data_IF_760099926093
#
_entry.id   IF_760099926093
#
_cell.length_a   1.000
_cell.length_b   1.000
_cell.length_c   1.000
_cell.angle_alpha   90.00
_cell.angle_beta   90.00
_cell.angle_gamma   90.00
#
_symmetry.space_group_name_H-M   'P 1'
#
loop_
_entity.id
_entity.type
_entity.pdbx_description
1 polymer ?
#
# COMPACT_ATOMS: atom_id res chain seq x y z
N UNK A 1 27.87 93.39 -7.04
CA UNK A 1 26.72 92.95 -6.58
C UNK A 1 26.46 91.95 -7.50
N UNK A 2 25.97 91.11 -6.67
CA UNK A 2 25.86 90.00 -7.01
C UNK A 2 26.40 88.92 -7.80
N UNK A 3 26.92 88.22 -7.62
CA UNK A 3 27.13 86.50 -6.95
C UNK A 3 26.27 85.64 -7.82
N UNK A 4 27.37 84.74 -8.64
CA UNK A 4 27.05 83.81 -9.51
C UNK A 4 27.36 82.33 -8.87
N UNK A 5 26.20 81.38 -8.92
CA UNK A 5 26.68 80.17 -8.39
C UNK A 5 27.50 78.96 -9.32
N UNK A 6 28.32 78.81 -8.83
CA UNK A 6 29.04 77.40 -10.12
C UNK A 6 27.95 76.15 -10.29
N UNK A 7 27.94 75.85 -11.40
CA UNK A 7 27.38 74.97 -12.06
C UNK A 7 27.94 73.67 -11.65
N UNK A 8 27.54 72.37 -10.93
CA UNK A 8 27.87 71.27 -10.81
C UNK A 8 28.42 70.40 -11.88
N UNK A 9 29.44 69.96 -11.88
CA UNK A 9 29.94 68.93 -12.86
C UNK A 9 29.61 67.99 -13.20
N UNK A 10 29.27 67.40 -14.15
CA UNK A 10 29.03 65.91 -14.32
C UNK A 10 29.93 65.07 -13.81
N UNK A 11 29.39 63.95 -13.11
CA UNK A 11 30.22 62.63 -12.52
C UNK A 11 30.69 61.84 -13.70
N UNK A 12 31.35 61.07 -13.40
CA UNK A 12 31.83 60.41 -14.85
C UNK A 12 31.23 58.75 -14.60
N UNK A 13 30.43 58.38 -16.05
CA UNK A 13 29.99 56.87 -15.29
C UNK A 13 31.07 55.78 -14.97
N UNK A 14 30.87 55.50 -13.79
CA UNK A 14 31.33 54.00 -12.92
C UNK A 14 31.45 53.02 -13.85
N UNK A 15 33.09 52.84 -13.67
CA UNK A 15 33.18 51.15 -14.15
C UNK A 15 31.96 50.12 -14.38
N UNK A 16 32.15 48.86 -14.48
CA UNK A 16 31.33 48.02 -13.68
C UNK A 16 32.16 47.25 -12.94
N UNK A 17 31.78 47.32 -11.77
CA UNK A 17 32.53 46.64 -10.86
C UNK A 17 32.73 45.22 -11.01
N UNK A 18 34.37 45.12 -11.31
CA UNK A 18 34.26 43.62 -11.49
C UNK A 18 34.03 42.36 -10.43
N UNK A 19 33.79 41.53 -11.23
CA UNK A 19 32.85 40.24 -9.93
C UNK A 19 34.45 39.51 -9.82
N UNK A 20 34.25 39.50 -7.98
CA UNK A 20 35.41 39.25 -7.50
C UNK A 20 35.34 37.61 -7.62
N UNK A 21 36.34 36.83 -8.21
CA UNK A 21 35.80 35.48 -8.47
C UNK A 21 35.78 34.69 -7.25
N UNK A 22 34.28 33.51 -7.38
CA UNK A 22 34.22 33.53 -6.19
C UNK A 22 35.03 32.22 -6.20
N UNK A 23 35.31 32.10 -4.61
CA UNK A 23 36.65 31.17 -4.26
C UNK A 23 35.72 29.41 -4.25
N UNK A 24 36.42 28.62 -5.08
CA UNK A 24 36.14 27.60 -5.09
C UNK A 24 35.47 26.56 -4.11
N UNK A 25 35.98 27.16 -2.97
CA UNK A 25 35.91 26.72 -1.37
C UNK A 25 34.14 26.88 -1.38
N UNK A 26 34.11 27.96 -1.41
CA UNK A 26 32.78 28.79 -1.04
C UNK A 26 31.56 28.18 -1.83
N UNK A 27 31.84 27.56 -3.09
CA UNK A 27 31.34 27.45 -4.20
C UNK A 27 31.09 25.86 -3.53
N UNK A 28 31.59 24.86 -2.76
CA UNK A 28 31.84 23.75 -2.47
C UNK A 28 30.65 23.73 -1.24
N UNK A 29 31.37 24.63 -0.11
CA UNK A 29 30.45 25.19 0.86
C UNK A 29 28.84 25.51 0.84
N UNK A 30 28.35 26.08 -0.47
CA UNK A 30 27.22 26.18 -0.83
C UNK A 30 26.30 24.68 -1.41
N UNK A 31 27.02 23.33 -1.35
CA UNK A 31 26.26 22.70 -1.58
C UNK A 31 26.53 21.41 -0.19
N UNK A 32 27.09 21.85 0.69
CA UNK A 32 26.76 21.21 1.82
C UNK A 32 25.00 21.67 2.21
N UNK A 33 24.72 20.65 1.39
CA UNK A 33 22.78 20.78 2.23
C UNK A 33 23.34 20.24 3.58
N UNK A 34 22.59 21.40 4.26
CA UNK A 34 21.89 21.31 6.07
C UNK A 34 21.76 19.87 6.17
N UNK A 35 22.65 18.49 6.76
CA UNK A 35 22.26 17.05 6.85
C UNK A 35 20.77 17.41 8.12
N UNK A 36 19.88 17.79 7.86
CA UNK A 36 18.55 18.02 8.42
C UNK A 36 18.42 16.59 9.43
N UNK A 37 18.28 16.44 10.52
CA UNK A 37 18.03 15.44 11.62
C UNK A 37 16.72 15.63 11.89
N UNK A 38 16.23 14.19 11.93
CA UNK A 38 14.50 13.92 11.45
C UNK A 38 14.00 13.19 13.09
N UNK A 39 15.06 12.48 13.33
CA UNK A 39 14.56 11.68 14.82
C UNK A 39 16.16 11.75 15.56
N UNK A 40 16.03 11.17 16.81
CA UNK A 40 16.89 10.84 17.94
C UNK A 40 16.82 9.80 18.57
N UNK A 41 17.34 8.53 18.36
CA UNK A 41 17.06 6.70 19.13
C UNK A 41 17.99 6.50 20.31
N UNK A 42 17.98 7.15 21.63
CA UNK A 42 18.94 6.97 22.19
C UNK A 42 20.10 7.86 21.81
N UNK A 43 21.59 7.18 21.76
CA UNK A 43 22.44 8.07 20.90
C UNK A 43 22.67 7.76 19.78
N UNK A 44 21.72 7.55 19.20
CA UNK A 44 21.68 7.50 17.51
C UNK A 44 21.15 8.74 16.73
N UNK A 45 21.65 9.39 15.95
CA UNK A 45 21.02 10.89 15.01
C UNK A 45 20.43 9.41 13.67
N UNK A 46 19.29 10.26 13.20
CA UNK A 46 18.73 10.01 12.43
C UNK A 46 18.44 10.79 11.42
N UNK A 47 19.24 11.17 9.96
CA UNK A 47 19.29 12.09 9.02
C UNK A 47 17.74 11.88 8.13
N UNK A 48 17.46 13.18 7.46
CA UNK A 48 16.77 13.08 6.61
C UNK A 48 17.17 11.80 5.57
N UNK A 49 18.48 12.16 4.77
CA UNK A 49 19.30 11.05 3.97
C UNK A 49 19.20 9.18 4.15
N UNK A 50 18.68 9.30 5.22
CA UNK A 50 18.85 7.90 6.06
C UNK A 50 17.00 7.53 5.53
N UNK A 51 15.94 8.06 5.54
CA UNK A 51 14.81 7.91 5.34
C UNK A 51 14.32 7.80 3.50
N UNK A 52 15.73 8.81 3.25
CA UNK A 52 15.28 8.85 1.45
C UNK A 52 16.13 7.84 0.92
N UNK A 53 15.80 6.83 0.72
CA UNK A 53 16.49 5.77 -0.19
C UNK A 53 16.71 6.46 -2.01
N UNK A 54 17.53 5.52 -2.49
CA UNK A 54 17.83 6.30 -4.16
C UNK A 54 16.22 5.61 -4.64
N UNK A 55 15.65 4.43 -3.98
CA UNK A 55 14.59 3.83 -4.82
C UNK A 55 13.24 4.89 -4.04
N UNK A 56 13.23 5.42 -3.05
CA UNK A 56 12.27 6.18 -2.75
C UNK A 56 12.34 8.01 -3.19
N UNK A 57 13.80 8.21 -4.08
CA UNK A 57 13.83 9.23 -4.11
C UNK A 57 13.22 9.36 -5.65
N UNK A 58 13.34 7.96 -6.17
CA UNK A 58 12.89 7.89 -7.70
C UNK A 58 11.57 7.56 -7.84
N UNK A 59 10.83 7.14 -6.76
CA UNK A 59 9.66 7.04 -6.78
C UNK A 59 9.04 8.14 -6.99
N UNK A 60 9.13 9.03 -5.74
CA UNK A 60 8.53 10.55 -5.57
C UNK A 60 8.75 11.50 -6.82
N UNK A 61 9.81 11.09 -7.49
CA UNK A 61 10.26 11.33 -9.04
C UNK A 61 9.22 11.43 -9.85
N UNK A 62 8.07 9.71 -9.98
CA UNK A 62 7.57 9.34 -11.18
C UNK A 62 6.05 9.95 -10.20
N UNK A 63 5.88 10.19 -9.13
CA UNK A 63 3.93 10.22 -8.36
C UNK A 63 4.22 11.82 -8.33
N UNK A 64 5.40 12.60 -8.65
CA UNK A 64 4.71 14.05 -8.21
C UNK A 64 4.55 15.28 -9.42
N UNK A 65 5.17 14.63 -10.89
CA UNK A 65 4.78 15.16 -11.89
C UNK A 65 3.45 15.73 -12.17
N UNK A 66 3.12 17.28 -11.85
CA UNK A 66 2.02 17.35 -12.64
C UNK A 66 0.89 17.84 -10.96
N UNK A 67 1.58 17.50 -10.07
CA UNK A 67 0.78 17.70 -8.56
C UNK A 67 1.01 18.87 -8.79
N UNK A 68 -0.13 20.08 -7.69
CA UNK A 68 0.57 21.44 -7.06
C UNK A 68 1.65 21.32 -6.47
N UNK A 69 2.10 21.95 -6.08
CA UNK A 69 3.34 22.42 -4.95
C UNK A 69 3.32 21.61 -3.52
N UNK A 70 1.55 21.90 -2.98
CA UNK A 70 1.04 21.58 -1.98
C UNK A 70 0.47 20.09 -1.59
N UNK A 71 0.16 19.60 -2.83
CA UNK A 71 0.11 18.03 -2.76
C UNK A 71 1.25 17.54 -2.52
N UNK A 72 2.06 17.78 -3.53
CA UNK A 72 3.60 17.49 -3.36
C UNK A 72 4.55 17.40 -1.95
N UNK A 73 3.91 18.84 -1.30
CA UNK A 73 4.37 18.79 0.54
C UNK A 73 3.85 17.92 1.12
N UNK A 74 2.04 17.74 1.40
CA UNK A 74 1.96 16.95 1.72
C UNK A 74 2.14 15.54 1.78
N UNK A 75 2.21 15.25 0.28
CA UNK A 75 2.67 13.56 0.26
C UNK A 75 4.19 13.01 0.24
N UNK A 76 4.78 14.07 0.59
CA UNK A 76 6.49 13.96 0.90
C UNK A 76 6.57 13.91 2.62
N UNK A 77 5.50 14.65 3.25
CA UNK A 77 5.42 14.52 4.81
C UNK A 77 4.45 13.44 5.07
N UNK A 78 3.32 12.83 4.10
CA UNK A 78 2.88 11.50 4.59
C UNK A 78 4.10 10.53 4.57
N UNK A 79 4.83 10.37 3.29
CA UNK A 79 5.75 9.11 3.03
C UNK A 79 7.24 9.65 4.24
N UNK A 80 7.31 10.33 4.66
CA UNK A 80 8.77 10.70 5.31
C UNK A 80 7.98 10.34 6.78
N UNK A 81 6.75 10.49 7.51
CA UNK A 81 6.27 9.91 8.92
C UNK A 81 5.71 8.82 8.47
N UNK A 82 5.51 7.77 7.56
CA UNK A 82 5.63 6.63 7.25
C UNK A 82 6.72 5.82 7.29
N UNK A 83 7.66 6.51 6.59
CA UNK A 83 9.14 5.68 7.01
C UNK A 83 9.65 6.15 8.13
N UNK A 84 9.82 7.08 8.71
CA UNK A 84 10.05 7.43 9.98
C UNK A 84 9.75 6.61 11.09
N UNK A 85 8.53 6.56 10.80
CA UNK A 85 8.14 5.01 11.98
C UNK A 85 8.78 4.12 12.17
N UNK A 86 8.56 3.42 10.49
CA UNK A 86 9.63 2.35 10.70
C UNK A 86 10.70 2.29 10.89
N UNK A 87 11.80 3.20 10.36
CA UNK A 87 13.07 3.25 11.04
C UNK A 87 13.29 3.55 12.33
N UNK A 88 12.37 4.70 13.02
CA UNK A 88 12.59 4.92 14.37
C UNK A 88 12.71 3.13 14.97
N UNK A 89 11.65 2.37 14.91
CA UNK A 89 10.94 0.84 15.53
C UNK A 89 12.23 0.05 15.16
N UNK A 90 13.05 0.13 14.19
CA UNK A 90 14.11 -0.65 13.72
C UNK A 90 15.45 0.03 14.55
N UNK A 91 15.76 1.46 14.63
CA UNK A 91 16.30 1.84 15.44
C UNK A 91 16.43 1.32 17.02
N UNK A 92 15.41 1.75 17.27
CA UNK A 92 15.26 1.40 18.59
C UNK A 92 15.40 -0.48 18.49
N UNK A 93 15.78 -1.05 18.42
CA UNK A 93 15.90 -2.86 18.45
C UNK A 93 17.08 -2.41 18.29
N UNK A 94 17.93 -1.81 17.41
CA UNK A 94 19.01 -1.70 17.32
C UNK A 94 19.64 -1.22 18.24
N UNK A 95 19.59 -0.43 18.99
CA UNK A 95 20.12 0.50 20.37
C UNK A 95 19.65 -0.62 21.10
N UNK A 96 18.67 -1.50 21.73
CA UNK A 96 18.79 -2.42 22.25
C UNK A 96 19.69 -3.67 22.25
N UNK A 97 19.89 -4.00 21.13
CA UNK A 97 21.17 -5.37 21.03
C UNK A 97 22.56 -5.01 21.02
N UNK A 98 22.48 -3.33 20.52
CA UNK A 98 23.98 -2.81 21.06
C UNK A 98 24.15 -2.86 22.59
N UNK A 99 23.31 -2.70 23.24
CA UNK A 99 23.17 -2.26 24.68
C UNK A 99 24.06 -4.03 25.43
N UNK A 100 23.91 -4.89 24.42
CA UNK A 100 23.91 -6.78 24.97
C UNK A 100 24.98 -7.23 24.64
N UNK A 101 25.16 -6.78 23.09
CA UNK A 101 26.42 -7.25 22.33
C UNK A 101 27.70 -6.50 23.03
N UNK A 102 28.84 -7.37 23.01
CA UNK A 102 30.09 -6.96 23.75
C UNK A 102 30.65 -5.88 22.41
N UNK A 103 31.07 -5.03 23.10
CA UNK A 103 31.94 -3.42 22.15
C UNK A 103 32.80 -4.41 21.16
N UNK A 104 33.51 -5.03 21.89
CA UNK A 104 34.23 -5.89 21.33
C UNK A 104 34.24 -6.89 19.75
N UNK A 105 33.02 -7.44 19.88
CA UNK A 105 32.54 -8.32 18.57
C UNK A 105 31.40 -7.39 17.74
N UNK A 106 31.35 -5.89 18.28
CA UNK A 106 30.63 -5.34 16.79
C UNK A 106 31.50 -4.83 15.84
N UNK A 107 32.72 -4.72 15.72
CA UNK A 107 33.76 -4.83 14.77
C UNK A 107 33.61 -6.04 13.37
N UNK A 108 33.68 -7.36 14.35
CA UNK A 108 33.63 -8.50 13.55
C UNK A 108 32.21 -8.73 12.87
N UNK A 109 31.26 -8.64 13.36
CA UNK A 109 29.98 -8.81 12.94
C UNK A 109 29.30 -7.89 11.49
N UNK A 110 29.95 -6.43 12.23
CA UNK A 110 29.93 -5.05 10.70
C UNK A 110 30.90 -5.94 9.30
N UNK A 111 31.92 -6.12 9.43
CA UNK A 111 32.89 -6.82 8.78
C UNK A 111 32.30 -7.49 7.94
N UNK A 112 31.58 -8.88 9.01
CA UNK A 112 30.87 -10.25 8.41
C UNK A 112 29.49 -9.73 7.41
N UNK A 113 28.58 -8.70 7.83
CA UNK A 113 27.60 -7.64 7.21
C UNK A 113 27.89 -7.32 6.15
N UNK A 114 29.19 -6.37 6.49
CA UNK A 114 29.55 -5.72 5.26
C UNK A 114 29.80 -6.58 4.06
N UNK A 115 30.51 -7.94 4.06
CA UNK A 115 31.00 -8.69 3.24
C UNK A 115 29.84 -9.27 2.53
N UNK A 116 28.68 -9.56 3.00
CA UNK A 116 27.40 -9.80 3.05
C UNK A 116 27.11 -8.93 1.58
N UNK A 117 27.04 -7.44 2.40
CA UNK A 117 26.21 -6.45 1.13
C UNK A 117 26.82 -6.50 -0.09
N UNK A 118 28.65 -6.22 0.27
CA UNK A 118 28.94 -6.03 -0.94
C UNK A 118 28.93 -7.89 -1.91
N UNK A 119 28.59 -8.72 -1.74
CA UNK A 119 28.82 -9.60 -2.32
C UNK A 119 27.20 -10.06 -3.00
N UNK A 120 25.83 -9.76 -2.50
CA UNK A 120 24.64 -9.83 -2.34
C UNK A 120 24.11 -8.56 -2.91
N UNK A 121 24.30 -7.61 -2.15
CA UNK A 121 23.10 -6.41 -2.25
C UNK A 121 24.09 -5.47 -3.31
N UNK A 122 25.20 -5.02 -2.99
CA UNK A 122 25.12 -3.66 -4.22
C UNK A 122 25.38 -4.19 -5.79
N UNK A 123 25.30 -5.47 -6.07
CA UNK A 123 25.03 -6.15 -6.95
C UNK A 123 24.26 -5.73 -7.64
N UNK A 124 23.07 -5.74 -6.93
CA UNK A 124 21.68 -5.84 -7.09
C UNK A 124 21.19 -4.27 -7.15
N UNK A 125 21.78 -3.85 -6.47
CA UNK A 125 21.94 -2.35 -6.42
C UNK A 125 22.45 -1.06 -7.75
N UNK A 126 23.57 -1.93 -7.66
CA UNK A 126 24.04 -1.35 -9.55
C UNK A 126 23.21 -1.58 -10.31
N UNK A 127 23.10 -3.34 -10.88
CA UNK A 127 22.06 -3.58 -11.83
C UNK A 127 20.88 -2.75 -12.21
N UNK A 128 19.92 -2.20 -10.73
CA UNK A 128 19.17 -1.19 -10.66
C UNK A 128 19.25 0.16 -11.19
N UNK A 129 20.30 0.55 -10.40
CA UNK A 129 20.70 1.78 -11.18
C UNK A 129 21.02 2.40 -12.43
N UNK A 130 21.74 0.71 -13.13
CA UNK A 130 22.53 1.10 -14.63
C UNK A 130 23.51 1.24 -14.13
N UNK A 131 24.38 1.22 -13.42
CA UNK A 131 25.92 1.52 -13.19
C UNK A 131 27.15 0.23 -13.78
N UNK A 132 27.98 -0.48 -14.12
CA UNK A 132 28.43 -0.88 -14.27
C UNK A 132 29.82 -1.27 -13.45
N UNK A 133 29.62 -0.52 -12.54
CA UNK A 133 31.07 -0.71 -10.98
C UNK A 133 30.57 0.09 -9.89
N UNK A 134 30.97 -0.17 -9.01
CA UNK A 134 30.80 0.22 -7.53
C UNK A 134 31.54 1.58 -7.47
N UNK A 135 32.19 2.45 -8.06
CA UNK A 135 33.18 3.82 -8.19
C UNK A 135 31.42 4.43 -9.00
N UNK A 136 31.05 4.16 -10.10
CA UNK A 136 29.99 4.85 -10.50
C UNK A 136 28.97 5.15 -9.41
N UNK A 137 28.62 3.80 -9.18
CA UNK A 137 27.21 3.82 -7.88
C UNK A 137 28.04 4.73 -6.81
N UNK A 138 28.72 5.17 -6.65
CA UNK A 138 29.15 6.08 -5.04
C UNK A 138 29.33 7.22 -5.64
N UNK A 139 29.89 7.67 -7.23
CA UNK A 139 29.26 9.16 -7.85
C UNK A 139 28.13 9.25 -7.92
N UNK A 140 27.50 8.20 -8.19
CA UNK A 140 25.60 8.76 -8.54
C UNK A 140 24.86 8.84 -7.00
N UNK A 141 25.34 8.05 -5.99
CA UNK A 141 24.86 8.26 -4.49
C UNK A 141 25.38 9.48 -3.95
N UNK A 142 26.62 10.21 -4.36
CA UNK A 142 27.07 11.25 -3.66
C UNK A 142 26.46 12.58 -4.53
N UNK A 143 25.83 12.52 -5.73
CA UNK A 143 25.17 13.54 -6.68
C UNK A 143 23.59 13.53 -5.94
N UNK A 144 23.68 12.57 -5.06
CA UNK A 144 21.88 12.75 -4.23
C UNK A 144 22.24 12.78 -3.26
N UNK A 145 23.57 13.22 -2.26
CA UNK A 145 23.43 13.55 -0.89
C UNK A 145 23.75 11.87 -0.18
N UNK A 146 24.55 11.53 -0.71
CA UNK A 146 24.41 9.52 -0.13
C UNK A 146 25.91 9.30 -0.09
N UNK A 147 26.14 7.88 0.19
CA UNK A 147 27.24 7.81 0.23
C UNK A 147 27.26 6.32 0.30
N UNK A 148 28.11 5.23 -0.09
CA UNK A 148 27.87 3.82 -0.34
C UNK A 148 28.23 3.34 1.80
N UNK A 149 29.12 4.12 2.36
CA UNK A 149 29.29 3.72 3.45
C UNK A 149 28.52 3.88 4.67
N UNK A 150 27.62 4.75 3.72
CA UNK A 150 25.89 5.68 5.11
C UNK A 150 24.97 4.25 4.38
N UNK A 151 25.17 3.28 3.32
CA UNK A 151 24.25 2.52 2.96
C UNK A 151 24.60 1.28 3.65
N UNK A 152 26.12 0.92 3.52
CA UNK A 152 26.35 -0.16 4.48
C UNK A 152 25.94 0.09 6.12
N UNK A 153 26.27 1.19 6.17
CA UNK A 153 26.43 1.56 7.83
C UNK A 153 23.67 0.82 8.14
N UNK A 154 23.79 1.79 7.34
CA UNK A 154 22.09 1.25 7.63
C UNK A 154 21.75 -0.11 7.47
N UNK A 155 22.01 -0.68 6.80
CA UNK A 155 21.89 -2.11 6.06
C UNK A 155 23.05 -2.99 7.83
N UNK A 156 23.75 -2.86 8.00
CA UNK A 156 24.16 -3.31 9.49
C UNK A 156 23.23 -2.96 10.02
N UNK A 157 22.72 -1.63 10.63
CA UNK A 157 21.81 -1.11 11.35
C UNK A 157 20.47 -2.25 11.52
N UNK A 158 20.32 -2.74 10.46
CA UNK A 158 18.74 -2.99 9.93
C UNK A 158 19.06 -4.75 10.43
N UNK A 159 20.24 -5.31 9.61
CA UNK A 159 20.55 -7.14 10.01
C UNK A 159 20.41 -7.08 11.26
N UNK A 160 21.33 -6.35 12.32
CA UNK A 160 21.57 -6.76 13.68
C UNK A 160 19.80 -6.13 13.90
N UNK A 161 18.59 -5.38 13.89
CA UNK A 161 17.31 -5.38 14.69
C UNK A 161 16.87 -5.85 14.27
N UNK A 162 17.02 -6.66 12.51
CA UNK A 162 16.22 -8.25 12.69
C UNK A 162 16.82 -9.60 12.95
N UNK A 163 18.19 -9.72 13.19
CA UNK A 163 18.33 -10.74 13.81
C UNK A 163 18.12 -10.60 14.96
N UNK A 164 18.18 -9.68 15.93
CA UNK A 164 18.07 -9.31 17.87
C UNK A 164 16.32 -9.60 18.11
N UNK A 165 15.90 -8.97 16.82
CA UNK A 165 14.28 -9.17 17.34
C UNK A 165 13.56 -10.60 17.17
N UNK A 166 14.00 -11.14 16.09
CA UNK A 166 13.85 -12.41 15.62
C UNK A 166 14.37 -13.38 16.73
N UNK A 167 15.76 -13.25 17.66
CA UNK A 167 15.73 -14.24 18.74
C UNK A 167 14.98 -13.57 19.90
N UNK A 168 14.85 -12.17 20.28
CA UNK A 168 13.91 -12.15 21.07
C UNK A 168 12.41 -12.82 21.05
N UNK A 169 11.66 -12.97 19.74
CA UNK A 169 10.41 -13.68 19.36
C UNK A 169 10.65 -14.80 19.55
N UNK A 170 11.79 -15.32 19.08
CA UNK A 170 11.68 -17.09 19.31
C UNK A 170 11.48 -17.57 20.35
N UNK A 171 12.13 -16.91 21.79
CA UNK A 171 12.23 -16.73 23.42
C UNK A 171 10.79 -17.02 23.85
N UNK A 172 9.83 -16.18 23.60
CA UNK A 172 8.45 -15.89 23.42
C UNK A 172 7.39 -16.50 22.54
N UNK A 173 7.49 -16.14 21.53
CA UNK A 173 6.40 -16.91 21.03
C UNK A 173 6.22 -18.82 20.03
N UNK A 174 7.16 -19.07 20.63
CA UNK A 174 7.36 -20.68 19.96
C UNK A 174 6.97 -21.78 20.44
N UNK A 175 5.90 -21.35 21.14
CA UNK A 175 3.97 -22.31 21.65
C UNK A 175 3.69 -23.08 20.50
N UNK A 176 3.72 -24.73 20.21
CA UNK A 176 2.74 -24.75 19.73
C UNK A 176 1.21 -24.06 19.85
N UNK A 177 0.11 -24.14 18.89
CA UNK A 177 -1.30 -23.56 19.14
C UNK A 177 -1.99 -24.91 19.24
N UNK A 178 -2.41 -25.16 20.57
CA UNK A 178 -2.84 -25.75 21.14
C UNK A 178 -4.49 -26.64 20.09
N UNK A 179 -4.75 -28.13 19.51
CA UNK A 179 -5.76 -27.93 18.44
C UNK A 179 -7.15 -27.17 19.33
N UNK A 180 -7.25 -27.35 21.25
CA UNK A 180 -8.29 -26.56 21.48
C UNK A 180 -8.43 -25.55 20.94
N UNK A 181 -7.55 -24.41 21.00
CA UNK A 181 -7.45 -23.04 20.18
C UNK A 181 -7.92 -22.78 19.01
N UNK A 182 -7.26 -23.60 17.86
CA UNK A 182 -7.81 -23.65 16.58
C UNK A 182 -9.14 -23.96 16.84
N UNK A 183 -10.30 -24.78 17.28
CA UNK A 183 -11.36 -24.94 17.68
C UNK A 183 -12.06 -23.99 17.73
N UNK A 184 -11.88 -23.12 18.88
CA UNK A 184 -12.48 -21.65 19.75
C UNK A 184 -12.00 -21.05 18.67
N UNK A 185 -11.06 -20.55 17.91
CA UNK A 185 -11.30 -19.47 16.82
C UNK A 185 -12.02 -19.67 15.58
N UNK A 186 -12.00 -20.95 15.18
CA UNK A 186 -13.23 -21.48 14.26
C UNK A 186 -14.49 -20.51 14.46
N UNK A 187 -14.84 -21.31 15.89
CA UNK A 187 -15.83 -20.90 16.56
C UNK A 187 -16.76 -19.62 16.78
N UNK A 188 -15.69 -18.97 16.96
CA UNK A 188 -15.96 -17.17 17.27
C UNK A 188 -15.69 -16.39 16.07
N UNK A 189 -15.36 -17.14 15.01
CA UNK A 189 -15.13 -16.80 13.85
C UNK A 189 -16.18 -17.63 12.46
N UNK A 190 -17.06 -18.05 13.30
CA UNK A 190 -17.79 -18.72 12.17
C UNK A 190 -18.36 -18.19 10.85
N UNK A 191 -18.95 -16.95 10.70
CA UNK A 191 -19.24 -16.06 9.85
C UNK A 191 -18.58 -15.80 8.69
N UNK A 192 -17.03 -15.96 9.09
CA UNK A 192 -15.96 -15.51 7.89
C UNK A 192 -15.38 -16.89 6.91
N UNK A 193 -15.70 -17.90 7.70
CA UNK A 193 -16.06 -19.93 6.86
C UNK A 193 -17.54 -19.92 6.08
N UNK A 194 -18.34 -18.95 6.30
CA UNK A 194 -19.72 -18.92 5.13
C UNK A 194 -19.66 -18.19 3.99
N UNK A 195 -19.94 -19.27 2.97
CA UNK A 195 -19.67 -18.77 1.46
C UNK A 195 -21.51 -18.68 0.88
N UNK A 196 -21.93 -17.43 0.53
CA UNK A 196 -23.55 -17.67 -0.58
C UNK A 196 -23.09 -18.70 -1.66
N UNK A 197 -24.22 -19.27 -2.12
CA UNK A 197 -24.86 -20.25 -3.26
C UNK A 197 -24.34 -18.83 -4.40
N UNK A 198 -24.17 -19.75 -5.15
CA UNK A 198 -23.37 -19.14 -6.69
C UNK A 198 -23.74 -19.87 -7.52
N UNK A 199 -23.91 -19.26 -8.59
CA UNK A 199 -24.77 -20.17 -9.87
C UNK A 199 -23.98 -19.38 -11.38
N UNK A 200 -23.33 -20.43 -12.19
CA UNK A 200 -23.27 -20.05 -13.68
C UNK A 200 -24.77 -20.31 -14.30
N UNK A 201 -25.29 -19.30 -14.87
CA UNK A 201 -26.17 -19.35 -15.54
C UNK A 201 -25.97 -18.33 -17.25
N UNK A 202 -27.47 -18.86 -17.89
CA UNK A 202 -27.47 -17.98 -19.59
C UNK A 202 -28.81 -17.50 -19.23
N UNK A 203 -29.16 -16.89 -19.96
CA UNK A 203 -30.17 -15.52 -19.96
C UNK A 203 -30.49 -15.26 -21.70
N UNK A 204 -31.15 -15.32 -21.88
CA UNK A 204 -31.99 -14.77 -23.11
C UNK A 204 -32.99 -13.65 -22.39
N UNK A 205 -33.06 -12.55 -22.72
CA UNK A 205 -33.91 -11.29 -22.21
C UNK A 205 -34.36 -10.71 -24.09
N UNK A 206 -35.49 -9.90 -23.99
CA UNK A 206 -36.09 -9.10 -24.22
C UNK A 206 -36.86 -7.87 -23.52
N UNK A 207 -36.31 -6.48 -23.81
CA UNK A 207 -35.95 -5.65 -23.15
C UNK A 207 -37.18 -4.69 -23.80
N UNK A 208 -37.98 -4.37 -22.50
CA UNK A 208 -39.49 -3.06 -22.93
C UNK A 208 -38.40 -1.79 -23.24
N UNK A 209 -39.49 -1.44 -24.84
CA UNK A 209 -38.84 -0.15 -25.05
C UNK A 209 -40.33 0.66 -25.29
N UNK A 210 -40.41 2.33 -25.99
CA UNK A 210 -41.25 2.87 -26.33
C UNK A 210 -41.76 2.04 -27.75
N UNK A 211 -41.50 1.47 -28.41
CA UNK A 211 -41.80 0.86 -29.74
C UNK A 211 -42.27 -0.55 -30.06
N UNK A 212 -42.23 -1.16 -28.48
CA UNK A 212 -42.73 -2.52 -28.58
C UNK A 212 -43.65 -2.69 -27.65
N UNK A 213 -45.04 -3.17 -27.46
CA UNK A 213 -45.91 -3.80 -26.18
C UNK A 213 -45.23 -4.84 -26.14
N UNK A 214 -45.97 -4.88 -24.26
CA UNK A 214 -45.45 -6.06 -23.30
C UNK A 214 -45.54 -7.44 -24.28
N UNK A 215 -46.68 -7.39 -25.20
CA UNK A 215 -47.25 -8.67 -25.85
C UNK A 215 -46.54 -8.97 -27.27
N UNK A 216 -45.87 -8.33 -28.07
CA UNK A 216 -44.90 -8.17 -28.52
C UNK A 216 -43.55 -8.54 -28.30
N UNK A 217 -43.16 -8.14 -26.92
CA UNK A 217 -41.75 -9.23 -26.12
C UNK A 217 -42.03 -9.95 -25.52
N UNK A 218 -43.15 -10.58 -25.03
CA UNK A 218 -43.52 -12.22 -24.70
C UNK A 218 -43.37 -12.91 -26.21
N UNK A 219 -43.97 -12.62 -27.02
CA UNK A 219 -43.96 -13.07 -28.19
C UNK A 219 -42.47 -13.27 -28.82
N UNK A 220 -41.49 -12.58 -28.95
CA UNK A 220 -40.33 -12.59 -29.30
C UNK A 220 -39.71 -13.58 -28.70
N UNK A 221 -39.61 -13.17 -27.23
CA UNK A 221 -38.82 -14.10 -26.37
C UNK A 221 -39.30 -15.27 -26.27
N UNK A 222 -40.45 -16.09 -26.37
CA UNK A 222 -41.11 -17.57 -26.16
C UNK A 222 -40.72 -17.71 -27.40
N UNK A 223 -40.51 -17.22 -28.38
CA UNK A 223 -39.78 -17.73 -29.82
C UNK A 223 -38.27 -17.91 -29.56
N UNK A 224 -37.27 -16.75 -28.75
CA UNK A 224 -36.16 -17.80 -28.88
C UNK A 224 -36.51 -18.64 -27.69
N UNK A 225 -36.80 -18.79 -26.65
CA UNK A 225 -37.18 -20.08 -25.70
C UNK A 225 -37.40 -20.88 -26.93
N UNK A 226 -38.13 -21.40 -27.47
CA UNK A 226 -38.71 -22.12 -28.35
C UNK A 226 -37.75 -22.75 -29.27
N UNK A 227 -36.51 -22.00 -29.67
CA UNK A 227 -35.63 -22.67 -30.47
C UNK A 227 -34.09 -22.87 -29.48
N UNK A 228 -34.39 -22.67 -28.70
CA UNK A 228 -33.77 -23.82 -27.50
C UNK A 228 -34.29 -24.98 -27.30
N UNK A 229 -35.83 -24.98 -27.05
CA UNK A 229 -36.09 -26.01 -26.61
C UNK A 229 -35.96 -27.28 -27.68
N UNK A 230 -36.24 -26.60 -29.17
CA UNK A 230 -35.87 -27.49 -30.41
C UNK A 230 -34.67 -27.73 -30.71
N UNK A 231 -33.19 -27.03 -30.17
CA UNK A 231 -32.12 -28.02 -29.83
C UNK A 231 -31.06 -26.96 -30.47
N UNK A 232 -31.51 -25.75 -30.95
CA UNK A 232 -30.28 -24.87 -31.20
C UNK A 232 -29.87 -24.47 -29.81
N UNK A 233 -28.32 -24.14 -29.92
CA UNK A 233 -27.76 -23.87 -28.78
C UNK A 233 -28.00 -22.77 -28.28
N UNK A 234 -28.22 -22.57 -26.60
CA UNK A 234 -28.40 -21.09 -26.22
C UNK A 234 -27.64 -20.06 -26.59
N UNK A 235 -26.26 -20.39 -26.69
CA UNK A 235 -25.41 -19.30 -27.24
C UNK A 235 -25.67 -18.57 -28.80
N UNK A 236 -26.22 -19.55 -29.39
CA UNK A 236 -26.28 -18.99 -31.00
C UNK A 236 -27.34 -18.29 -30.63
N UNK A 237 -28.81 -18.59 -29.94
CA UNK A 237 -30.25 -17.92 -29.96
C UNK A 237 -29.96 -17.00 -29.05
N UNK A 238 -28.95 -16.61 -28.24
CA UNK A 238 -28.46 -15.67 -27.62
C UNK A 238 -27.41 -14.81 -28.80
N UNK A 239 -26.93 -14.53 -29.26
CA UNK A 239 -26.09 -14.08 -29.97
C UNK A 239 -27.15 -13.35 -31.36
N UNK A 240 -28.05 -14.19 -31.43
CA UNK A 240 -28.89 -13.54 -32.69
C UNK A 240 -30.58 -12.82 -32.40
N UNK A 241 -30.96 -13.21 -31.07
CA UNK A 241 -31.90 -12.48 -30.44
C UNK A 241 -32.06 -12.01 -29.49
N UNK A 242 -31.22 -12.25 -28.14
CA UNK A 242 -30.97 -11.54 -27.07
C UNK A 242 -30.87 -9.82 -27.00
N UNK A 243 -31.41 -9.50 -26.33
CA UNK A 243 -30.81 -7.98 -25.78
C UNK A 243 -29.90 -8.19 -24.34
N UNK A 244 -29.54 -8.88 -23.69
CA UNK A 244 -29.36 -8.61 -22.71
C UNK A 244 -27.85 -8.47 -22.71
N UNK A 245 -27.18 -7.88 -21.56
CA UNK A 245 -25.72 -7.11 -21.63
C UNK A 245 -24.53 -8.56 -22.17
N UNK A 246 -25.05 -9.69 -21.47
CA UNK A 246 -24.43 -10.42 -22.38
C UNK A 246 -24.52 -11.38 -23.56
N UNK A 247 -25.24 -10.63 -24.60
CA UNK A 247 -26.52 -11.83 -26.04
C UNK A 247 -24.88 -11.40 -26.73
N UNK A 248 -23.97 -10.80 -26.74
CA UNK A 248 -23.00 -10.71 -27.88
C UNK A 248 -21.87 -12.17 -27.55
N UNK A 249 -21.84 -12.44 -26.24
CA UNK A 249 -21.07 -13.61 -25.50
C UNK A 249 -21.83 -14.69 -25.04
N UNK A 250 -23.28 -15.10 -25.62
CA UNK A 250 -24.08 -16.07 -26.05
C UNK A 250 -25.29 -15.94 -24.38
N UNK A 251 -25.27 -14.71 -23.71
CA UNK A 251 -26.19 -15.10 -22.58
C UNK A 251 -25.62 -15.89 -21.27
N UNK A 252 -23.98 -15.91 -21.80
CA UNK A 252 -23.70 -16.81 -20.52
C UNK A 252 -23.28 -15.50 -19.35
N UNK A 253 -23.37 -15.78 -18.04
CA UNK A 253 -22.68 -15.37 -16.73
C UNK A 253 -21.96 -16.32 -16.02
N UNK A 254 -20.61 -15.72 -15.49
CA UNK A 254 -19.75 -16.61 -14.93
C UNK A 254 -20.82 -16.50 -13.43
N UNK A 255 -19.73 -17.21 -12.46
CA UNK A 255 -19.86 -17.11 -10.98
C UNK A 255 -20.77 -16.10 -10.26
N UNK A 256 -21.95 -16.42 -10.22
CA UNK A 256 -22.47 -15.07 -9.53
C UNK A 256 -23.22 -15.33 -8.38
N UNK A 257 -23.46 -14.78 -7.11
CA UNK A 257 -23.26 -15.15 -5.59
C UNK A 257 -25.24 -14.42 -5.58
N UNK A 258 -25.74 -15.31 -4.79
CA UNK A 258 -27.05 -15.10 -4.66
C UNK A 258 -27.12 -13.90 -3.77
N UNK A 259 -28.14 -12.75 -4.33
CA UNK A 259 -28.59 -11.76 -4.26
C UNK A 259 -27.60 -10.37 -4.58
N UNK A 260 -26.78 -11.02 -5.76
CA UNK A 260 -25.71 -10.43 -5.99
C UNK A 260 -26.58 -9.14 -7.37
N UNK A 261 -27.60 -10.10 -7.80
CA UNK A 261 -28.29 -9.16 -9.04
C UNK A 261 -29.11 -8.07 -8.84
N UNK A 262 -29.28 -7.57 -9.25
CA UNK A 262 -30.23 -5.98 -9.12
C UNK A 262 -32.09 -6.82 -9.41
N UNK A 263 -31.95 -8.25 -10.26
CA UNK A 263 -33.23 -8.49 -10.47
C UNK A 263 -33.28 -9.56 -9.66
N UNK A 264 -34.50 -9.35 -8.46
CA UNK A 264 -34.72 -10.58 -7.99
C UNK A 264 -35.49 -11.58 -8.50
N UNK A 265 -36.18 -11.33 -9.04
CA UNK A 265 -36.73 -12.51 -10.11
C UNK A 265 -36.00 -13.47 -10.73
N UNK A 266 -35.04 -13.10 -11.33
CA UNK A 266 -34.06 -13.50 -12.36
C UNK A 266 -32.98 -14.06 -10.46
N UNK A 267 -32.69 -13.63 -9.60
CA UNK A 267 -32.18 -14.50 -8.43
C UNK A 267 -32.34 -15.39 -8.09
N UNK A 268 -34.10 -15.33 -7.60
CA UNK A 268 -34.67 -16.09 -7.25
C UNK A 268 -35.09 -17.96 -8.47
N UNK A 269 -34.99 -17.37 -9.32
CA UNK A 269 -35.01 -18.53 -10.19
C UNK A 269 -33.42 -18.94 -10.50
N UNK A 270 -32.41 -18.36 -10.38
CA UNK A 270 -31.49 -18.87 -10.76
C UNK A 270 -30.67 -19.85 -9.58
N UNK A 271 -31.43 -19.49 -8.54
CA UNK A 271 -31.00 -20.89 -7.01
C UNK A 271 -31.71 -21.62 -7.28
N UNK A 272 -33.39 -21.29 -7.61
CA UNK A 272 -34.56 -22.83 -7.46
C UNK A 272 -34.71 -23.72 -8.40
N UNK A 273 -34.03 -23.35 -9.72
CA UNK A 273 -34.73 -24.38 -11.09
C UNK A 273 -33.52 -25.28 -10.78
N UNK A 274 -34.09 -25.93 -11.47
CA UNK A 274 -33.11 -27.59 -11.54
C UNK A 274 -31.92 -27.12 -13.05
N UNK A 275 -30.85 -27.41 -12.77
CA UNK A 275 -28.96 -27.52 -13.48
C UNK A 275 -29.97 -27.76 -14.86
N UNK A 276 -29.80 -27.25 -15.97
CA UNK A 276 -29.67 -27.16 -17.52
C UNK A 276 -31.56 -27.58 -17.71
N UNK A 277 -32.12 -26.77 -16.71
CA UNK A 277 -33.33 -26.78 -17.33
C UNK A 277 -33.89 -25.00 -17.61
N UNK A 278 -34.36 -24.70 -18.53
CA UNK A 278 -35.10 -23.17 -18.86
C UNK A 278 -35.99 -22.64 -17.71
N UNK A 279 -36.20 -21.39 -17.44
CA UNK A 279 -37.03 -21.24 -16.56
C UNK A 279 -38.29 -20.93 -17.53
N UNK A 280 -39.47 -20.97 -16.58
CA UNK A 280 -40.27 -19.75 -17.98
C UNK A 280 -40.43 -18.34 -17.61
N UNK A 281 -41.02 -17.27 -18.65
CA UNK A 281 -40.41 -16.41 -19.18
C UNK A 281 -40.89 -15.72 -17.47
N UNK A 282 -39.76 -15.16 -17.16
CA UNK A 282 -39.90 -14.21 -15.97
C UNK A 282 -40.23 -12.67 -16.16
N UNK A 283 -40.25 -11.71 -15.31
CA UNK A 283 -40.60 -10.33 -15.84
C UNK A 283 -40.47 -9.79 -14.60
N UNK A 284 -39.06 -8.72 -15.06
CA UNK A 284 -38.60 -7.17 -14.47
C UNK A 284 -38.93 -6.05 -14.83
N UNK A 285 -38.58 -4.90 -13.96
CA UNK A 285 -38.36 -3.57 -14.65
C UNK A 285 -37.59 -3.40 -16.52
N UNK A 286 -36.81 -4.16 -16.32
CA UNK A 286 -35.64 -3.76 -18.05
C UNK A 286 -37.05 -4.64 -19.03
N UNK A 287 -37.53 -6.15 -18.57
CA UNK A 287 -37.83 -6.43 -19.80
C UNK A 287 -38.04 -8.07 -19.38
N UNK A 288 -38.45 -8.97 -20.16
CA UNK A 288 -38.87 -9.97 -19.96
C UNK A 288 -37.55 -10.97 -20.17
N UNK A 289 -37.52 -12.13 -19.58
CA UNK A 289 -36.06 -12.92 -19.38
C UNK A 289 -36.52 -14.77 -19.60
N UNK A 290 -35.58 -15.41 -19.99
CA UNK A 290 -35.75 -16.65 -19.83
C UNK A 290 -34.50 -17.09 -19.54
N UNK A 291 -34.19 -17.74 -18.24
CA UNK A 291 -32.25 -18.15 -17.48
C UNK A 291 -32.91 -20.25 -17.65
N UNK A 292 -31.53 -20.32 -17.71
CA UNK A 292 -30.78 -21.99 -17.47
C UNK A 292 -29.74 -21.56 -16.55
N UNK A 293 -30.26 -22.48 -15.86
CA UNK A 293 -28.71 -22.64 -14.65
C UNK A 293 -27.69 -23.46 -15.28
N UNK A 294 -26.53 -23.30 -15.22
CA UNK A 294 -26.08 -24.28 -16.12
C UNK A 294 -24.77 -25.26 -14.71
N UNK A 295 -24.66 -24.23 -13.91
CA UNK A 295 -24.00 -24.73 -12.54
C UNK A 295 -24.18 -24.41 -11.58
N UNK A 296 -24.01 -24.76 -10.07
CA UNK A 296 -24.48 -24.15 -9.15
C UNK A 296 -23.68 -24.95 -7.89
N UNK A 297 -23.26 -24.09 -7.00
CA UNK A 297 -22.62 -24.81 -5.81
C UNK A 297 -23.63 -23.91 -4.32
N UNK A 298 -24.19 -24.78 -3.73
CA UNK A 298 -25.01 -24.39 -2.86
C UNK A 298 -24.43 -23.69 -1.10
N UNK A 299 -24.88 -22.53 -1.10
CA UNK A 299 -24.13 -22.41 0.10
C UNK A 299 -24.10 -22.80 1.32
N UNK A 300 -22.78 -22.38 2.29
CA UNK A 300 -22.44 -23.56 3.03
C UNK A 300 -21.37 -22.75 3.78
N UNK A 301 -20.54 -23.72 4.76
CA UNK A 301 -19.56 -23.18 5.15
C UNK A 301 -18.69 -24.29 4.87
N UNK A 302 -16.90 -23.66 4.93
CA UNK A 302 -15.67 -24.32 5.22
C UNK A 302 -15.48 -25.04 6.14
N UNK A 303 -15.42 -26.39 5.90
CA UNK A 303 -14.97 -26.94 7.39
C UNK A 303 -13.94 -26.98 7.93
N UNK A 304 -13.94 -27.22 9.25
CA UNK A 304 -12.62 -26.67 10.17
C UNK A 304 -11.73 -27.57 9.82
N UNK A 305 -11.69 -28.98 9.09
CA UNK A 305 -10.52 -29.67 8.29
C UNK A 305 -10.14 -28.86 7.20
N UNK A 306 -10.24 -28.01 6.57
CA UNK A 306 -10.11 -27.26 5.29
C UNK A 306 -9.45 -26.29 6.48
N UNK A 307 -9.85 -25.58 7.25
CA UNK A 307 -9.70 -23.85 7.44
C UNK A 307 -8.60 -24.01 8.48
N UNK A 308 -8.38 -25.55 9.28
CA UNK A 308 -7.31 -25.04 9.88
C UNK A 308 -6.09 -24.70 10.22
N UNK A 309 -5.56 -25.01 9.00
CA UNK A 309 -4.35 -24.76 8.10
C UNK A 309 -4.18 -23.11 8.08
N UNK A 310 -4.95 -22.44 7.50
CA UNK A 310 -5.16 -20.85 7.69
C UNK A 310 -5.42 -20.36 9.22
N UNK A 311 -6.31 -20.92 9.70
CA UNK A 311 -5.88 -20.69 11.27
C UNK A 311 -4.82 -20.61 11.80
N UNK A 312 -4.77 -21.79 11.74
CA UNK A 312 -2.93 -21.80 12.57
C UNK A 312 -2.24 -20.85 11.74
N UNK A 313 -1.82 -20.37 11.10
CA UNK A 313 -1.12 -19.06 10.33
C UNK A 313 -1.54 -17.68 11.09
N UNK A 314 -3.27 -18.02 10.81
CA UNK A 314 -3.46 -16.32 11.13
C UNK A 314 -3.12 -16.50 12.93
N UNK A 315 -3.19 -17.27 13.74
CA UNK A 315 -2.98 -17.28 15.18
C UNK A 315 -1.62 -17.65 15.81
N UNK A 316 -0.55 -17.83 14.77
CA UNK A 316 1.10 -17.32 15.08
C UNK A 316 1.32 -15.83 14.32
N UNK A 317 0.38 -15.63 13.40
CA UNK A 317 0.62 -14.31 12.77
C UNK A 317 0.11 -12.97 13.70
N UNK A 318 -0.83 -13.51 14.25
CA UNK A 318 -1.67 -12.54 15.76
C UNK A 318 -0.54 -12.43 17.10
N UNK A 319 -0.20 -14.24 17.26
CA UNK A 319 1.16 -13.66 18.41
C UNK A 319 2.30 -13.27 18.03
N UNK A 320 2.86 -13.25 16.81
CA UNK A 320 3.60 -12.67 16.30
C UNK A 320 3.70 -11.20 16.49
N UNK A 321 2.76 -10.99 16.09
CA UNK A 321 2.41 -9.56 16.06
C UNK A 321 2.41 -8.91 17.45
N UNK A 322 1.59 -9.51 18.37
CA UNK A 322 1.72 -9.09 19.87
C UNK A 322 3.06 -9.61 20.30
N UNK A 323 3.83 -10.49 19.83
CA UNK A 323 4.76 -10.08 20.54
C UNK A 323 6.06 -9.40 20.29
N UNK A 324 6.04 -9.12 18.98
CA UNK A 324 6.72 -7.71 18.59
C UNK A 324 6.43 -6.42 19.19
N UNK A 325 4.59 -5.98 19.30
CA UNK A 325 4.48 -5.08 19.86
C UNK A 325 4.54 -4.72 21.57
N UNK A 326 4.90 -5.98 22.21
CA UNK A 326 4.97 -6.22 23.79
C UNK A 326 6.59 -5.66 23.99
N UNK A 327 7.11 -6.89 22.93
CA UNK A 327 8.42 -6.13 23.25
C UNK A 327 8.96 -4.70 22.75
N UNK A 328 8.58 -4.10 21.91
CA UNK A 328 9.26 -2.67 21.08
C UNK A 328 8.38 -1.96 22.58
N UNK A 329 7.46 -1.62 23.35
CA UNK A 329 6.72 -1.71 23.91
C UNK A 329 7.80 -1.40 25.30
N UNK A 330 8.45 -2.27 26.03
CA UNK A 330 9.24 -2.63 26.38
C UNK A 330 10.49 -1.74 26.47
N UNK A 331 11.01 -1.75 25.01
CA UNK A 331 11.89 -1.18 24.60
C UNK A 331 12.59 0.26 24.43
N UNK A 332 10.84 0.88 24.17
CA UNK A 332 11.01 2.14 24.01
C UNK A 332 10.28 3.08 25.36
N UNK A 333 10.48 1.95 26.51
CA UNK A 333 10.34 2.59 28.19
C UNK A 333 11.83 3.10 28.51
N UNK A 334 12.68 2.32 28.02
CA UNK A 334 13.89 2.50 28.36
C UNK A 334 14.81 2.98 27.52
N UNK A 335 14.33 3.45 25.87
CA UNK A 335 14.97 3.93 25.02
C UNK A 335 14.13 5.20 24.42
N UNK A 336 14.80 6.47 25.04
CA UNK A 336 14.11 8.17 24.45
C UNK A 336 14.19 8.27 23.29
N UNK A 337 12.88 8.36 22.60
CA UNK A 337 12.65 8.40 21.17
C UNK A 337 12.67 9.84 20.94
N UNK A 338 13.14 11.15 20.17
CA UNK A 338 12.62 12.31 19.78
C UNK A 338 12.77 12.62 18.45
N UNK A 339 11.41 13.00 17.65
CA UNK A 339 11.29 12.80 15.91
C UNK A 339 10.34 14.70 15.64
N UNK A 340 10.85 15.15 14.93
CA UNK A 340 10.33 16.26 14.34
C UNK A 340 8.88 16.36 14.48
N UNK A 341 8.16 15.47 14.28
CA UNK A 341 6.66 15.02 14.58
C UNK A 341 6.42 15.77 15.53
N UNK A 342 7.01 14.84 16.90
CA UNK A 342 6.54 15.04 18.35
C UNK A 342 6.48 16.55 18.67
N UNK A 343 7.56 17.62 18.22
CA UNK A 343 6.55 18.83 18.49
C UNK A 343 5.73 19.52 17.94
N UNK A 344 5.09 18.89 16.21
CA UNK A 344 3.78 19.42 16.38
C UNK A 344 2.53 18.91 17.03
N UNK A 345 2.69 17.62 17.49
CA UNK A 345 1.83 17.36 18.43
C UNK A 345 1.67 18.08 19.63
N UNK A 346 3.39 18.42 19.90
CA UNK A 346 3.07 19.23 21.70
C UNK A 346 2.35 20.80 21.36
N UNK A 347 2.60 21.42 20.28
CA UNK A 347 1.61 22.73 19.56
C UNK A 347 0.34 22.24 19.28
N UNK A 348 -0.21 21.13 18.60
CA UNK A 348 -1.45 21.43 18.54
C UNK A 348 -2.23 20.72 19.82
N UNK A 349 -1.50 20.22 20.69
CA UNK A 349 -2.19 19.77 21.94
C UNK A 349 -2.46 21.47 22.95
N UNK A 350 -1.36 21.79 23.03
CA UNK A 350 -1.38 23.53 23.39
C UNK A 350 -1.87 24.47 22.84
N UNK A 351 -2.25 24.09 21.47
CA UNK A 351 -3.29 25.26 20.71
C UNK A 351 -4.98 24.44 21.21
N UNK A 352 -5.18 23.47 21.50
CA UNK A 352 -6.37 22.57 21.90
C UNK A 352 -6.82 23.51 23.38
N UNK A 353 -5.85 22.84 23.99
CA UNK A 353 -6.07 23.80 25.30
C UNK A 353 -5.79 24.88 25.70
N UNK A 354 -6.03 26.09 24.73
CA UNK A 354 -6.07 27.65 24.53
C UNK A 354 -7.39 27.69 24.13
N UNK A 355 -7.17 26.45 22.94
CA UNK A 355 -8.96 27.09 22.54
C UNK A 355 -10.45 26.91 23.84
N UNK A 356 -9.98 25.56 24.30
CA UNK A 356 -10.86 25.16 25.19
C UNK A 356 -11.39 25.93 26.51
N UNK A 357 -9.76 26.64 26.83
CA UNK A 357 -10.13 27.48 27.92
C UNK A 357 -11.20 29.32 27.68
N UNK A 358 -11.13 29.42 26.41
CA UNK A 358 -11.44 31.08 26.07
C UNK A 358 -12.84 30.42 25.87
N UNK A 359 -13.58 29.23 25.45
CA UNK A 359 -14.84 28.82 26.06
C UNK A 359 -16.05 28.75 26.52
N UNK A 360 -15.24 29.27 28.04
CA UNK A 360 -15.49 29.24 29.03
C UNK A 360 -15.60 30.05 30.18
N UNK A 361 -15.86 31.28 29.31
CA UNK A 361 -16.25 32.69 29.99
C UNK A 361 -17.48 32.79 29.08
#
# INVERSE_FOLDING_TARGET
>A
MADGFPQAGATPAGEPAAELPVDPLLSQAQSLQTAMVVARVGPEVVLESDLITPAVAAWLEKVTPGLPPEQVRELKMQVYEHLLTQYVESMIVYVDACRTIPAEALPEIEAKVNQAFDAEQLPRLMQEAGVANSLEYEQLLRSRGQSLDRLKKAFFERAIAQQWLAQALEAGAGGEIPHAELIAYYQEHLSDYEYSAKAKFEELCVRFGSNRTREEAWGVLAGLGNRVLTGETFAEVAKQGSEGPTASQGGAYDWTSEGSLRSQVINEAIFSLPIGKLSTILEDESGLHIVRVVERTDAGRTSFLEAQVGIRDALRAERHEKAVDEYLSKVRERTPVWTIFDDEEDRQQDVRMVRGTAAGR
#
